data_IF_792778860674
#
_entry.id   IF_792778860674
#
_cell.length_a   1.000
_cell.length_b   1.000
_cell.length_c   1.000
_cell.angle_alpha   90.00
_cell.angle_beta   90.00
_cell.angle_gamma   90.00
#
_symmetry.space_group_name_H-M   'P 1'
#
loop_
_entity.id
_entity.type
_entity.pdbx_description
1 polymer ?
#
# COMPACT_ATOMS: atom_id res chain seq x y z
N UNK A 1 67.29 34.98 10.34
CA UNK A 1 65.46 34.85 10.15
C UNK A 1 64.91 33.58 9.58
N UNK A 2 65.21 32.44 9.86
CA UNK A 2 64.57 31.59 9.01
C UNK A 2 63.21 31.42 9.26
N UNK A 3 62.28 31.51 8.15
CA UNK A 3 60.65 31.19 8.42
C UNK A 3 60.37 29.60 8.44
N UNK A 4 59.75 28.73 8.87
CA UNK A 4 59.39 27.56 8.44
C UNK A 4 57.87 27.55 8.46
N UNK A 5 57.79 27.34 6.91
CA UNK A 5 56.31 27.07 6.46
C UNK A 5 55.59 25.86 6.65
N UNK A 6 55.15 25.65 7.78
CA UNK A 6 54.15 24.53 7.70
C UNK A 6 52.86 24.30 6.91
N UNK A 7 53.08 23.40 6.42
CA UNK A 7 52.01 22.79 5.46
C UNK A 7 50.81 21.89 6.12
N UNK A 8 49.78 22.26 6.35
CA UNK A 8 49.02 21.61 6.78
C UNK A 8 48.21 20.29 6.07
N UNK A 9 48.39 19.08 5.21
CA UNK A 9 47.44 18.73 4.46
C UNK A 9 45.67 18.59 5.15
N UNK A 10 45.08 19.18 4.40
CA UNK A 10 43.55 19.21 3.97
C UNK A 10 43.21 17.77 4.17
N UNK A 11 43.35 16.66 4.81
CA UNK A 11 42.43 15.32 4.38
C UNK A 11 40.64 16.03 4.16
N UNK A 12 40.39 15.60 2.98
CA UNK A 12 39.19 15.75 2.29
C UNK A 12 38.11 14.32 2.93
N UNK A 13 37.82 13.96 3.43
CA UNK A 13 36.75 12.91 4.49
C UNK A 13 36.05 12.58 2.64
N UNK A 14 35.63 12.42 2.21
CA UNK A 14 35.01 11.81 0.96
C UNK A 14 33.71 11.30 1.96
N UNK A 15 32.82 11.39 2.90
CA UNK A 15 31.26 11.27 3.02
C UNK A 15 30.46 10.15 1.92
N UNK A 16 31.17 8.95 1.38
CA UNK A 16 30.21 8.23 1.25
C UNK A 16 29.19 7.86 1.42
N UNK A 17 27.97 8.58 0.18
CA UNK A 17 26.69 8.32 0.89
C UNK A 17 26.53 6.88 0.74
N UNK A 18 25.65 5.99 1.53
CA UNK A 18 25.42 4.80 1.30
C UNK A 18 24.39 4.15 -0.33
N UNK A 19 24.56 3.59 -0.75
CA UNK A 19 23.57 3.25 -2.14
C UNK A 19 22.54 3.31 -1.72
N UNK A 20 21.54 4.16 -2.82
CA UNK A 20 19.94 4.21 -2.29
C UNK A 20 19.03 2.28 -2.38
N UNK A 21 18.65 2.24 -1.82
CA UNK A 21 17.99 0.66 -1.39
C UNK A 21 17.18 0.21 -2.69
N UNK A 22 17.37 -0.68 -2.78
CA UNK A 22 16.97 -1.94 -3.42
C UNK A 22 15.29 -1.89 -3.30
N UNK A 23 14.25 -1.81 -4.58
CA UNK A 23 13.26 -1.74 -4.61
C UNK A 23 12.47 -3.28 -3.48
N UNK A 24 13.15 -4.28 -3.57
CA UNK A 24 13.36 -5.09 -2.97
C UNK A 24 12.99 -4.62 -1.50
N UNK A 25 13.76 -4.35 -0.66
CA UNK A 25 14.57 -3.71 0.76
C UNK A 25 13.32 -2.75 0.76
N UNK A 26 12.58 -2.21 -0.07
CA UNK A 26 11.45 -0.98 0.21
C UNK A 26 10.56 -1.52 -0.08
N UNK A 27 9.97 -2.73 -0.23
CA UNK A 27 9.09 -3.15 -0.23
C UNK A 27 8.94 -4.37 0.98
N UNK A 28 10.02 -4.79 1.33
CA UNK A 28 10.28 -5.60 2.59
C UNK A 28 10.16 -4.81 3.63
N UNK A 29 10.19 -3.47 3.78
CA UNK A 29 10.06 -2.46 5.07
C UNK A 29 8.73 -2.45 5.24
N UNK A 30 8.17 -2.36 3.77
CA UNK A 30 6.12 -1.80 4.09
C UNK A 30 5.84 -2.59 4.50
N UNK A 31 5.89 -4.46 4.28
CA UNK A 31 5.40 -5.61 4.58
C UNK A 31 5.68 -6.11 6.00
N UNK A 32 6.85 -5.48 6.74
CA UNK A 32 7.45 -5.60 7.77
C UNK A 32 7.07 -4.32 9.10
N UNK A 33 6.58 -3.24 8.09
CA UNK A 33 5.68 -2.31 8.79
C UNK A 33 4.38 -2.64 9.30
N UNK A 34 3.44 -3.65 8.57
CA UNK A 34 2.32 -4.01 8.34
C UNK A 34 2.38 -4.90 9.21
N UNK A 35 3.01 -6.05 9.07
CA UNK A 35 3.05 -7.00 9.66
C UNK A 35 3.52 -7.18 11.71
N UNK A 36 4.05 -5.49 11.95
CA UNK A 36 3.73 -5.12 13.03
C UNK A 36 2.81 -4.49 14.05
N UNK A 37 1.91 -4.23 13.44
CA UNK A 37 1.04 -3.43 13.88
C UNK A 37 0.08 -4.03 14.77
N UNK A 38 -0.44 -3.68 15.43
CA UNK A 38 -1.58 -4.07 16.62
C UNK A 38 -3.20 -3.11 16.81
N UNK A 39 -3.88 -3.87 15.97
CA UNK A 39 -5.31 -2.40 15.50
C UNK A 39 -7.02 -3.66 16.06
N UNK A 40 -7.12 -2.25 16.45
CA UNK A 40 -9.02 -2.71 16.98
C UNK A 40 -9.58 -1.39 16.24
N UNK A 41 -9.87 -1.41 15.46
CA UNK A 41 -10.69 0.32 14.48
C UNK A 41 -12.12 -0.25 14.23
N UNK A 42 -12.53 0.75 14.23
CA UNK A 42 -13.78 0.83 13.44
C UNK A 42 -13.69 1.83 12.33
N UNK A 43 -14.06 1.72 11.13
CA UNK A 43 -13.91 1.74 9.53
C UNK A 43 -14.96 1.48 8.68
N UNK A 44 -15.29 2.42 7.40
CA UNK A 44 -15.91 2.41 6.77
C UNK A 44 -15.11 2.45 5.09
N UNK A 45 -16.22 1.78 4.59
CA UNK A 45 -16.19 2.15 3.05
C UNK A 45 -17.21 3.08 2.92
N UNK A 46 -16.86 4.36 1.69
CA UNK A 46 -18.06 5.36 1.56
C UNK A 46 -17.82 5.69 -0.25
N UNK A 47 -18.93 5.43 -0.90
CA UNK A 47 -18.98 5.84 -2.28
C UNK A 47 -20.59 6.29 -2.88
N UNK A 48 -20.43 7.75 -3.06
CA UNK A 48 -21.11 8.65 -3.02
C UNK A 48 -22.45 8.78 -1.61
N UNK A 49 -23.50 8.25 -1.68
CA UNK A 49 -24.26 8.42 -0.57
C UNK A 49 -24.46 6.36 0.09
N UNK A 50 -23.75 5.48 -0.72
CA UNK A 50 -23.12 3.94 -0.16
C UNK A 50 -22.22 4.43 1.11
N UNK A 51 -22.44 3.80 2.50
CA UNK A 51 -21.55 3.75 3.36
C UNK A 51 -22.04 2.14 3.92
N UNK A 52 -20.72 1.34 3.90
CA UNK A 52 -20.23 0.00 4.31
C UNK A 52 -19.72 0.47 5.50
N UNK A 53 -19.74 -0.08 6.97
CA UNK A 53 -19.34 -0.28 7.76
C UNK A 53 -18.23 -1.31 8.07
N UNK A 54 -17.14 -1.26 8.64
CA UNK A 54 -16.28 -2.61 8.55
C UNK A 54 -15.63 -2.37 10.11
N UNK A 55 -15.46 -3.73 11.07
CA UNK A 55 -14.15 -3.53 11.59
C UNK A 55 -13.24 -4.16 11.19
N UNK A 56 -11.88 -3.59 11.85
CA UNK A 56 -10.86 -3.65 11.45
C UNK A 56 -9.83 -4.15 12.52
N UNK A 57 -9.41 -5.38 12.64
CA UNK A 57 -8.43 -5.97 13.60
C UNK A 57 -7.41 -6.39 13.26
N UNK A 58 -6.45 -6.06 14.05
CA UNK A 58 -4.62 -6.89 13.24
C UNK A 58 -3.67 -7.03 14.33
N UNK A 59 -3.84 -8.27 14.10
CA UNK A 59 -2.48 -8.64 15.10
C UNK A 59 -1.16 -9.39 14.66
N UNK A 60 0.22 -8.74 14.82
CA UNK A 60 0.71 -8.75 13.67
C UNK A 60 1.19 -9.01 12.21
N UNK A 61 1.15 -9.79 11.59
CA UNK A 61 0.74 -10.21 10.62
C UNK A 61 -0.91 -10.47 9.54
N UNK A 62 -1.71 -10.80 10.33
CA UNK A 62 -3.10 -11.08 10.55
C UNK A 62 -3.97 -9.96 10.72
N UNK A 63 -4.92 -9.75 9.75
CA UNK A 63 -5.82 -8.59 9.46
C UNK A 63 -6.71 -9.23 9.19
N UNK A 64 -7.68 -8.78 9.71
CA UNK A 64 -9.00 -8.93 9.57
C UNK A 64 -10.31 -8.07 9.35
N UNK A 65 -11.60 -8.20 8.25
CA UNK A 65 -11.72 -6.87 7.94
C UNK A 65 -13.16 -7.56 8.16
N UNK A 66 -14.15 -7.54 8.91
CA UNK A 66 -15.29 -8.02 9.17
C UNK A 66 -16.57 -6.85 8.95
N UNK A 67 -17.46 -7.66 8.20
CA UNK A 67 -18.79 -6.53 7.86
C UNK A 67 -20.14 -7.20 8.24
N UNK A 68 -21.02 -6.40 8.59
CA UNK A 68 -22.05 -6.73 9.20
C UNK A 68 -23.17 -7.43 8.60
N UNK A 69 -23.57 -6.86 7.52
CA UNK A 69 -24.40 -6.64 6.56
C UNK A 69 -24.15 -6.79 5.10
N UNK A 70 -24.65 -8.20 4.51
CA UNK A 70 -24.30 -9.67 4.99
C UNK A 70 -22.84 -9.61 5.88
N UNK A 71 -22.98 -10.85 6.90
CA UNK A 71 -22.20 -10.78 7.32
C UNK A 71 -20.81 -11.62 6.71
N UNK A 72 -19.97 -11.01 6.57
CA UNK A 72 -18.66 -11.96 5.91
C UNK A 72 -17.56 -11.01 6.61
N UNK A 73 -16.54 -12.29 6.97
CA UNK A 73 -15.28 -12.06 7.64
C UNK A 73 -14.00 -12.11 6.34
N UNK A 74 -13.29 -11.38 6.21
CA UNK A 74 -12.25 -11.62 5.55
C UNK A 74 -11.02 -10.96 6.52
N UNK A 75 -10.59 -12.77 6.07
CA UNK A 75 -8.69 -12.63 6.96
C UNK A 75 -7.59 -12.50 6.22
N UNK A 76 -6.58 -11.35 5.80
CA UNK A 76 -5.52 -11.64 5.24
C UNK A 76 -4.15 -11.84 5.82
N UNK A 77 -3.61 -12.66 5.79
CA UNK A 77 -2.25 -12.89 6.29
C UNK A 77 -1.13 -12.00 5.31
N UNK A 78 -0.54 -11.39 5.97
CA UNK A 78 0.77 -10.94 5.16
C UNK A 78 2.07 -12.14 5.64
N UNK A 79 2.31 -12.58 4.67
CA UNK A 79 3.51 -14.04 4.93
C UNK A 79 4.45 -13.27 4.25
N UNK A 80 6.02 -14.12 4.30
CA UNK A 80 7.25 -13.49 3.88
C UNK A 80 7.02 -13.44 2.52
N UNK A 81 6.58 -14.11 1.32
CA UNK A 81 6.65 -14.21 0.01
C UNK A 81 5.42 -14.07 -0.51
N UNK A 82 4.49 -13.91 0.04
CA UNK A 82 2.87 -13.83 -0.43
C UNK A 82 2.05 -13.18 0.66
N UNK A 83 1.03 -12.99 -0.09
CA UNK A 83 -0.36 -12.70 1.18
C UNK A 83 -1.27 -13.61 1.00
N UNK A 84 -2.30 -13.49 1.94
CA UNK A 84 -3.18 -14.72 1.60
C UNK A 84 -4.27 -14.00 2.18
N UNK A 85 -5.78 -14.16 1.11
CA UNK A 85 -7.14 -13.72 1.52
C UNK A 85 -7.71 -14.86 2.06
N UNK A 86 -8.38 -15.20 2.98
CA UNK A 86 -9.46 -16.27 3.19
C UNK A 86 -10.66 -15.80 3.65
N UNK A 87 -11.53 -16.31 3.29
CA UNK A 87 -13.15 -16.24 4.33
C UNK A 87 -12.80 -17.09 5.81
N UNK A 88 -13.49 -15.98 6.46
CA UNK A 88 -13.72 -16.96 7.85
C UNK A 88 -15.02 -17.14 8.09
N UNK A 89 -15.90 -18.26 8.42
CA UNK A 89 -17.10 -18.39 8.75
C UNK A 89 -16.86 -19.64 9.40
N UNK A 90 -18.14 -20.15 10.09
CA UNK A 90 -18.36 -20.97 11.38
C UNK A 90 -18.01 -22.25 11.37
N UNK A 91 -17.53 -22.59 10.35
CA UNK A 91 -16.88 -23.94 9.83
C UNK A 91 -15.14 -23.75 9.74
N UNK A 92 -14.66 -22.79 9.85
CA UNK A 92 -12.84 -22.06 9.90
C UNK A 92 -12.99 -21.17 9.09
N UNK A 93 -11.65 -21.19 8.51
CA UNK A 93 -10.82 -20.76 7.48
C UNK A 93 -10.22 -20.66 6.51
N UNK A 94 -11.24 -20.74 4.97
CA UNK A 94 -10.95 -21.40 3.53
C UNK A 94 -10.01 -19.73 2.62
N UNK A 95 -9.40 -20.56 1.82
CA UNK A 95 -8.90 -19.78 0.90
C UNK A 95 -9.95 -18.93 0.30
N UNK A 96 -10.30 -17.51 -0.05
CA UNK A 96 -11.15 -16.59 -1.19
C UNK A 96 -10.73 -17.24 -2.52
N UNK A 97 -11.75 -17.69 -2.72
CA UNK A 97 -11.62 -17.99 -4.30
C UNK A 97 -10.77 -17.30 -5.48
N UNK A 98 -10.03 -17.70 -5.88
CA UNK A 98 -9.09 -16.94 -6.77
C UNK A 98 -9.91 -15.82 -7.67
N UNK A 99 -10.89 -16.42 -8.89
CA UNK A 99 -11.96 -15.98 -9.54
C UNK A 99 -12.46 -14.73 -9.12
N UNK A 100 -12.86 -14.68 -7.59
CA UNK A 100 -13.14 -13.28 -6.91
C UNK A 100 -12.42 -12.33 -6.65
N UNK A 101 -11.29 -12.67 -6.61
CA UNK A 101 -10.28 -11.84 -6.55
C UNK A 101 -10.64 -10.25 -7.25
N UNK A 102 -11.01 -10.30 -8.57
CA UNK A 102 -11.11 -9.18 -9.15
C UNK A 102 -12.37 -8.28 -8.77
N UNK A 103 -13.15 -9.06 -8.08
CA UNK A 103 -14.91 -8.70 -7.44
C UNK A 103 -14.61 -7.67 -6.93
N UNK A 104 -15.30 -6.38 -7.28
CA UNK A 104 -15.36 -5.17 -5.92
C UNK A 104 -15.81 -5.49 -4.29
N UNK A 105 -15.34 -5.12 -3.37
CA UNK A 105 -15.93 -5.46 -2.55
C UNK A 105 -17.31 -4.33 -1.97
N UNK A 106 -18.32 -5.10 -2.39
CA UNK A 106 -19.43 -4.94 -1.89
C UNK A 106 -20.12 -3.98 -2.67
N UNK A 107 -19.67 -3.65 -4.16
CA UNK A 107 -19.66 -2.96 -5.16
C UNK A 107 -19.50 -1.47 -5.31
N UNK A 108 -18.29 -1.47 -4.27
CA UNK A 108 -17.12 -0.05 -4.03
C UNK A 108 -15.79 0.13 -5.26
N UNK A 109 -15.33 0.98 -5.50
CA UNK A 109 -13.95 0.79 -6.27
C UNK A 109 -13.24 -0.26 -5.76
N UNK A 110 -13.01 -0.76 -4.43
CA UNK A 110 -11.95 -1.89 -3.84
C UNK A 110 -12.30 -2.53 -4.27
N UNK A 111 -11.60 -3.92 -4.65
CA UNK A 111 -11.53 -4.99 -5.14
C UNK A 111 -10.81 -6.22 -4.20
N UNK A 112 -11.10 -7.03 -3.67
CA UNK A 112 -10.39 -7.99 -2.81
C UNK A 112 -9.36 -8.39 -3.58
N UNK A 113 -8.32 -8.15 -4.62
CA UNK A 113 -7.22 -8.34 -4.90
C UNK A 113 -6.61 -7.25 -4.52
N UNK A 114 -7.40 -6.02 -3.94
CA UNK A 114 -6.53 -4.94 -3.45
C UNK A 114 -6.37 -4.63 -2.78
N UNK A 115 -6.94 -5.00 -1.16
CA UNK A 115 -7.12 -5.73 -0.43
C UNK A 115 -6.30 -6.63 0.25
N UNK A 116 -5.97 -7.85 -0.81
CA UNK A 116 -5.17 -8.98 -0.46
C UNK A 116 -3.40 -8.01 -0.55
N UNK A 117 -3.83 -7.33 -0.92
CA UNK A 117 -2.29 -6.46 -1.39
C UNK A 117 -1.07 -7.44 -1.81
N UNK A 118 -1.82 -8.10 -3.06
CA UNK A 118 -0.76 -9.08 -3.48
C UNK A 118 0.13 -8.67 -4.33
N UNK A 119 0.09 -7.16 -4.97
CA UNK A 119 1.10 -6.35 -5.80
C UNK A 119 2.19 -5.99 -5.12
N UNK A 120 2.28 -5.85 -3.62
CA UNK A 120 3.69 -5.79 -2.75
C UNK A 120 4.55 -7.19 -3.05
N UNK A 121 4.08 -8.51 -3.08
CA UNK A 121 4.65 -9.20 -3.80
C UNK A 121 5.23 -10.12 -5.16
N UNK A 122 4.92 -8.91 -6.08
CA UNK A 122 4.95 -9.37 -7.21
C UNK A 122 6.90 -9.51 -7.26
N UNK A 123 7.24 -10.15 -8.11
CA UNK A 123 8.52 -10.22 -8.65
C UNK A 123 8.95 -8.97 -9.59
N UNK A 124 10.31 -8.97 -9.39
CA UNK A 124 10.60 -7.57 -10.52
C UNK A 124 10.03 -5.95 -10.33
N UNK A 125 10.14 -5.72 -9.03
CA UNK A 125 9.55 -4.64 -9.00
C UNK A 125 11.12 -4.02 -9.14
N UNK A 126 11.12 -2.33 -9.09
CA UNK A 126 11.92 -1.79 -9.79
C UNK A 126 11.74 -0.52 -9.09
N UNK A 127 13.31 0.66 -8.15
CA UNK A 127 12.89 2.14 -7.99
C UNK A 127 12.62 3.00 -9.38
N UNK A 128 11.93 3.27 -10.02
CA UNK A 128 11.71 4.56 -10.97
C UNK A 128 12.32 5.62 -10.50
N UNK A 129 12.98 6.46 -8.89
CA UNK A 129 13.13 7.34 -8.80
C UNK A 129 13.09 8.03 -7.36
N UNK A 130 12.61 9.13 -7.13
CA UNK A 130 11.79 10.13 -6.17
C UNK A 130 10.94 10.80 -6.46
N UNK A 131 9.79 10.59 -5.92
CA UNK A 131 8.58 11.67 -6.11
C UNK A 131 8.01 12.16 -4.73
N UNK A 132 7.79 13.74 -4.80
CA UNK A 132 6.59 14.04 -3.30
C UNK A 132 5.65 13.74 -3.92
N UNK A 133 4.87 12.96 -2.58
CA UNK A 133 3.63 13.04 -2.76
C UNK A 133 2.88 13.89 -1.80
N UNK A 134 2.14 14.87 -1.87
CA UNK A 134 1.35 15.98 -0.94
C UNK A 134 2.95 16.53 -0.40
N UNK A 135 3.26 16.22 1.00
CA UNK A 135 4.43 17.29 1.64
C UNK A 135 5.75 15.74 1.66
N UNK A 136 5.01 14.49 1.51
CA UNK A 136 6.35 13.39 1.85
C UNK A 136 6.86 12.74 0.81
N UNK A 137 8.49 13.36 0.95
CA UNK A 137 9.39 12.28 0.38
C UNK A 137 9.18 10.94 0.00
N UNK A 138 9.12 10.56 -1.37
CA UNK A 138 8.65 9.13 -1.72
C UNK A 138 9.66 8.03 -2.34
N UNK A 139 9.99 7.31 -2.05
CA UNK A 139 10.27 5.97 -3.34
C UNK A 139 9.31 6.27 -4.45
N UNK A 140 9.47 6.04 -5.60
CA UNK A 140 8.79 5.72 -6.52
C UNK A 140 8.94 4.37 -7.38
N UNK A 141 8.43 3.57 -6.91
CA UNK A 141 8.37 1.98 -7.48
C UNK A 141 7.20 1.71 -8.78
N UNK A 142 7.95 0.53 -9.54
CA UNK A 142 7.07 -0.10 -10.21
C UNK A 142 7.54 -1.66 -10.01
N UNK A 143 6.15 -2.20 -10.01
CA UNK A 143 6.37 -3.49 -10.09
C UNK A 143 5.35 -4.31 -11.21
N UNK A 144 5.50 -5.37 -12.12
CA UNK A 144 5.29 -5.86 -12.94
C UNK A 144 4.36 -7.23 -12.72
N UNK A 145 3.17 -7.48 -13.08
CA UNK A 145 2.29 -8.48 -12.42
C UNK A 145 3.11 -9.94 -12.81
N UNK A 146 2.91 -11.13 -12.61
CA UNK A 146 3.80 -12.25 -13.07
C UNK A 146 2.89 -12.77 -13.90
N UNK A 147 1.46 -12.74 -13.59
CA UNK A 147 0.55 -13.56 -14.48
C UNK A 147 -0.85 -12.24 -15.29
N UNK A 148 -1.77 -13.37 -15.99
CA UNK A 148 -3.03 -12.14 -16.40
C UNK A 148 -4.31 -12.48 -15.28
N UNK A 149 -3.66 -13.03 -14.19
CA UNK A 149 -5.05 -13.24 -13.13
C UNK A 149 -5.48 -12.19 -12.35
N UNK A 150 -4.48 -11.07 -12.62
CA UNK A 150 -4.31 -9.85 -11.79
C UNK A 150 -5.28 -8.67 -12.74
N UNK A 151 -6.04 -7.80 -12.43
CA UNK A 151 -6.71 -6.89 -13.15
C UNK A 151 -5.73 -5.18 -13.62
N UNK A 152 -4.43 -5.84 -13.13
CA UNK A 152 -3.65 -4.82 -13.24
C UNK A 152 -2.09 -5.43 -13.99
N UNK A 153 -1.22 -5.20 -15.47
CA UNK A 153 -0.04 -5.56 -15.90
C UNK A 153 0.89 -4.75 -15.15
N UNK A 154 0.70 -4.03 -14.45
CA UNK A 154 1.54 -3.24 -13.47
C UNK A 154 0.90 -2.27 -12.07
N UNK A 155 1.49 -2.10 -11.16
CA UNK A 155 1.69 -0.76 -10.51
C UNK A 155 2.60 -0.30 -10.06
N UNK A 156 2.83 1.38 -10.20
CA UNK A 156 3.36 2.13 -9.63
C UNK A 156 3.04 2.65 -8.03
N UNK A 157 3.98 2.61 -7.21
CA UNK A 157 3.88 2.60 -5.86
C UNK A 157 4.69 3.92 -5.21
N UNK A 158 4.02 4.28 -4.33
CA UNK A 158 4.80 5.41 -3.85
C UNK A 158 5.16 5.39 -2.41
N UNK A 159 6.45 5.50 -1.70
CA UNK A 159 6.65 4.82 -0.13
C UNK A 159 7.36 6.02 0.58
N UNK A 160 6.72 6.27 1.47
CA UNK A 160 7.47 7.76 2.10
C UNK A 160 8.52 7.04 2.85
N UNK A 161 9.40 8.19 2.09
CA UNK A 161 11.01 7.63 2.85
C UNK A 161 11.47 7.38 4.40
N UNK A 162 10.52 8.34 4.87
CA UNK A 162 10.95 9.12 6.42
C UNK A 162 10.11 7.48 7.46
N UNK A 163 8.76 7.36 6.51
CA UNK A 163 8.11 6.24 7.59
C UNK A 163 7.86 4.88 7.24
N UNK A 164 8.19 4.63 5.96
CA UNK A 164 7.53 3.26 4.83
C UNK A 164 6.31 2.94 4.73
N UNK A 165 5.47 4.28 4.66
CA UNK A 165 3.87 4.05 4.73
C UNK A 165 4.15 4.14 2.79
N UNK A 166 2.94 3.32 2.54
CA UNK A 166 2.47 3.83 1.22
C UNK A 166 1.66 4.74 1.17
N UNK A 167 1.91 5.58 0.18
CA UNK A 167 1.14 6.98 0.36
C UNK A 167 0.49 6.80 -0.79
N UNK A 168 0.61 6.08 -1.96
CA UNK A 168 -0.28 5.94 -3.11
C UNK A 168 0.35 4.90 -4.40
N UNK A 169 -0.80 4.29 -4.89
CA UNK A 169 -0.87 3.33 -5.53
C UNK A 169 -1.70 3.60 -7.25
N UNK A 170 -0.92 3.37 -7.83
CA UNK A 170 -1.45 3.26 -9.13
C UNK A 170 -1.77 2.04 -9.83
N UNK A 171 -2.51 1.41 -10.73
CA UNK A 171 -3.04 0.33 -10.91
C UNK A 171 -2.99 0.55 -12.41
N UNK A 172 -2.72 -0.08 -13.43
CA UNK A 172 -2.74 0.01 -14.95
C UNK A 172 -2.93 -1.11 -15.71
N UNK A 173 -3.83 -1.29 -16.20
CA UNK A 173 -4.79 -1.97 -17.23
C UNK A 173 -3.43 -2.84 -18.26
N UNK A 174 -4.12 -3.81 -18.44
CA UNK A 174 -3.48 -4.62 -19.83
C UNK A 174 -3.28 -4.04 -20.67
N UNK A 175 -4.24 -3.02 -21.09
CA UNK A 175 -3.84 -2.32 -22.04
C UNK A 175 -2.42 -0.59 -22.34
N UNK A 176 -1.94 -0.98 -20.56
CA UNK A 176 -1.35 0.17 -19.92
C UNK A 176 -1.99 1.35 -19.78
N UNK A 177 -2.89 1.78 -19.69
CA UNK A 177 -3.98 3.07 -19.49
C UNK A 177 -3.87 2.78 -17.57
N UNK A 178 -3.86 4.00 -16.84
CA UNK A 178 -4.24 4.18 -15.50
C UNK A 178 -5.77 3.73 -15.61
N UNK A 179 -6.17 2.79 -14.79
CA UNK A 179 -7.41 2.30 -14.21
C UNK A 179 -8.16 2.81 -13.34
N UNK A 180 -6.98 2.87 -12.05
CA UNK A 180 -7.18 3.12 -10.77
C UNK A 180 -5.73 4.21 -10.11
N UNK A 181 -6.52 4.78 -9.04
CA UNK A 181 -5.43 5.29 -8.00
C UNK A 181 -5.76 5.57 -6.85
N UNK A 182 -4.88 4.69 -5.61
CA UNK A 182 -5.13 5.13 -4.36
C UNK A 182 -4.30 6.21 -4.09
N UNK A 183 -5.03 7.00 -2.56
CA UNK A 183 -3.82 7.82 -2.69
C UNK A 183 -4.35 8.14 -0.85
N UNK A 184 -3.22 8.11 0.09
CA UNK A 184 -3.29 8.62 1.45
C UNK A 184 -3.99 9.69 1.65
N UNK A 185 -4.93 10.54 2.09
CA UNK A 185 -5.49 12.42 2.26
C UNK A 185 -5.29 12.21 3.36
N UNK A 186 -5.16 11.69 4.81
CA UNK A 186 -5.17 11.88 5.95
C UNK A 186 -4.99 10.81 6.96
N UNK A 187 -3.81 11.08 7.48
CA UNK A 187 -3.42 10.02 8.91
C UNK A 187 -3.98 10.56 10.49
N UNK A 188 -3.73 9.77 11.18
CA UNK A 188 -3.93 10.37 12.90
C UNK A 188 -3.27 9.74 13.47
N UNK A 189 -3.04 10.23 14.97
CA UNK A 189 -1.74 9.88 15.88
C UNK A 189 -3.17 8.75 17.05
N UNK A 190 -2.77 7.65 17.03
CA UNK A 190 -3.52 7.19 18.01
C UNK A 190 -1.95 6.27 18.84
N UNK A 191 -2.23 6.69 20.17
CA UNK A 191 -1.33 6.23 21.24
C UNK A 191 0.01 6.23 20.74
N UNK A 192 0.37 7.43 20.32
CA UNK A 192 1.62 7.98 20.00
C UNK A 192 1.87 7.37 18.47
N UNK A 193 1.35 6.74 18.09
CA UNK A 193 1.47 5.82 16.43
C UNK A 193 0.28 6.46 15.09
N UNK A 194 0.96 6.37 14.38
CA UNK A 194 0.49 6.87 13.18
C UNK A 194 -0.39 5.88 12.08
N UNK A 195 -1.94 6.33 12.15
CA UNK A 195 -2.25 5.63 11.66
C UNK A 195 -2.90 6.01 10.47
N UNK A 196 -3.71 5.10 9.37
CA UNK A 196 -4.15 5.75 8.00
C UNK A 196 -5.73 6.17 8.78
N UNK A 197 -5.97 7.91 8.67
CA UNK A 197 -7.52 8.02 9.13
C UNK A 197 -7.97 7.96 7.49
N UNK A 198 -7.64 8.10 6.37
CA UNK A 198 -8.44 8.46 5.06
C UNK A 198 -7.51 7.93 4.22
N UNK A 199 -8.22 7.12 3.16
CA UNK A 199 -7.10 7.07 1.48
C UNK A 199 -8.68 7.35 1.07
N UNK A 200 -8.89 7.72 -0.28
CA UNK A 200 -9.14 7.88 -1.86
C UNK A 200 -8.98 7.12 -2.33
N UNK A 201 -9.83 6.06 -3.43
CA UNK A 201 -9.37 5.58 -4.27
C UNK A 201 -10.52 6.12 -5.42
N UNK A 202 -9.61 6.53 -6.53
CA UNK A 202 -10.09 6.88 -7.95
C UNK A 202 -10.41 5.97 -8.80
N UNK A 203 -11.51 5.18 -9.47
CA UNK A 203 -11.27 4.77 -10.79
C UNK A 203 -11.25 5.44 -11.56
N UNK A 204 -10.46 5.65 -12.76
CA UNK A 204 -10.55 6.33 -14.54
C UNK A 204 -11.17 5.69 -15.01
N UNK A 205 -11.62 6.33 -15.78
CA UNK A 205 -12.36 6.30 -17.29
C UNK A 205 -10.87 5.85 -18.19
N UNK A 206 -10.57 4.80 -18.69
CA UNK A 206 -9.56 4.46 -19.55
C UNK A 206 -8.79 5.12 -20.80
N UNK A 207 -7.64 5.52 -21.01
CA UNK A 207 -7.17 6.45 -21.76
C UNK A 207 -7.56 7.85 -21.44
N UNK A 208 -8.46 8.14 -20.27
CA UNK A 208 -8.57 9.81 -19.83
C UNK A 208 -7.89 9.74 -18.86
N UNK A 209 -8.17 11.24 -18.04
CA UNK A 209 -7.45 11.16 -16.51
C UNK A 209 -8.98 11.47 -16.11
N UNK A 210 -10.13 11.51 -16.38
CA UNK A 210 -11.56 11.40 -15.51
C UNK A 210 -11.69 10.20 -14.72
N UNK A 211 -12.22 11.05 -13.92
CA UNK A 211 -12.44 10.08 -12.54
C UNK A 211 -14.06 9.55 -12.77
N UNK A 212 -14.16 8.25 -13.28
CA UNK A 212 -15.37 7.60 -12.99
C UNK A 212 -16.27 7.33 -11.53
N UNK A 213 -15.67 6.85 -10.87
CA UNK A 213 -15.90 6.80 -9.39
C UNK A 213 -15.19 6.83 -8.56
N UNK A 214 -15.36 7.55 -7.20
CA UNK A 214 -14.51 7.50 -5.91
C UNK A 214 -14.84 6.55 -4.63
N UNK A 215 -14.20 5.96 -4.02
CA UNK A 215 -14.44 5.14 -2.76
C UNK A 215 -13.29 6.04 -1.55
N UNK A 216 -14.17 6.61 -0.89
CA UNK A 216 -13.14 6.62 0.60
C UNK A 216 -13.14 5.77 1.50
N UNK A 217 -11.79 4.98 1.78
CA UNK A 217 -11.36 4.15 3.14
C UNK A 217 -11.31 5.13 4.16
N UNK A 218 -12.15 5.19 5.48
CA UNK A 218 -12.15 5.66 6.22
C UNK A 218 -12.23 5.46 7.54
N UNK A 219 -11.10 5.32 8.43
CA UNK A 219 -10.86 4.61 9.77
C UNK A 219 -11.21 5.55 10.69
N UNK A 220 -12.16 4.85 11.71
CA UNK A 220 -12.91 5.92 13.11
C UNK A 220 -12.37 4.93 14.18
N UNK A 221 -12.01 6.03 15.44
CA UNK A 221 -11.82 5.77 16.32
C UNK A 221 -13.13 5.18 17.50
#
# INVERSE_FOLDING_TARGET
MRVTVVVFPFVVAVLSAAPPPSAKEILDSVRMLEARQQIDLEGQLREDEKVIPFHLTQTGPLIRYSFADPEEVLQLRLGENGSRLDLVTAAGSEKFPAEKLNEKIRGTGISYEELALKFLYWPNARVLGDETVRTRSCWKLQSVAPSRDSQYWNVVIWVDKASGALMRMEGYDWNGKLAKRFEVISAQKIDDRWFLKQMRVEELQPGTNKVRARTYLEIKR
#
